data_IF_814667178270
#
_entry.id   IF_814667178270
#
_cell.length_a   1.000
_cell.length_b   1.000
_cell.length_c   1.000
_cell.angle_alpha   90.00
_cell.angle_beta   90.00
_cell.angle_gamma   90.00
#
_symmetry.space_group_name_H-M   'P 1'
#
loop_
_entity.id
_entity.type
_entity.pdbx_description
1 polymer ?
#
# COMPACT_ATOMS: atom_id res chain seq x y z
N UNK A 1 8.66 -7.68 -5.77
CA UNK A 1 8.05 -6.46 -7.13
C UNK A 1 9.35 -5.52 -6.63
N UNK A 2 9.57 -4.48 -7.55
CA UNK A 2 10.94 -3.85 -6.87
C UNK A 2 10.70 -2.21 -8.28
N UNK A 3 9.88 -1.86 -7.30
CA UNK A 3 9.62 -0.51 -7.85
C UNK A 3 10.66 0.84 -7.72
N UNK A 4 12.02 0.10 -7.12
CA UNK A 4 12.44 1.51 -6.25
C UNK A 4 12.02 2.26 -5.57
N UNK A 5 10.29 2.02 -4.79
CA UNK A 5 10.13 2.81 -3.91
C UNK A 5 10.04 1.65 -2.62
N UNK A 6 10.83 2.03 -1.92
CA UNK A 6 10.77 0.86 -0.37
C UNK A 6 9.74 0.69 0.74
N UNK A 7 9.15 2.10 0.30
CA UNK A 7 7.65 1.62 1.06
C UNK A 7 6.85 1.66 0.09
N UNK A 8 6.16 1.65 -0.44
CA UNK A 8 5.47 0.94 -1.41
C UNK A 8 5.83 -0.75 -1.74
N UNK A 9 6.85 -0.87 -1.66
CA UNK A 9 7.02 -2.28 -1.97
C UNK A 9 6.89 -3.32 -0.69
N UNK A 10 7.22 -2.32 1.04
CA UNK A 10 7.23 -2.85 1.94
C UNK A 10 5.38 -2.96 2.13
N UNK A 11 4.47 -1.98 1.84
CA UNK A 11 3.17 -2.05 1.88
C UNK A 11 2.36 -3.00 0.86
N UNK A 12 2.98 -3.35 -0.15
CA UNK A 12 2.72 -4.13 -1.55
C UNK A 12 2.37 -5.10 -0.85
N UNK A 13 4.03 -6.06 -0.24
CA UNK A 13 4.02 -7.47 0.13
C UNK A 13 3.36 -7.45 1.55
N UNK A 14 2.88 -6.48 2.30
CA UNK A 14 1.99 -7.02 3.47
C UNK A 14 0.71 -6.67 3.37
N UNK A 15 0.08 -6.45 2.27
CA UNK A 15 -0.89 -6.85 2.12
C UNK A 15 -1.55 -7.89 1.07
N UNK A 16 -0.59 -7.75 0.31
CA UNK A 16 -0.39 -9.47 -0.81
C UNK A 16 -0.66 -10.00 0.41
N UNK A 17 0.26 -10.73 1.02
CA UNK A 17 0.18 -11.74 2.17
C UNK A 17 -1.05 -11.59 3.27
N UNK A 18 -1.76 -10.76 3.46
CA UNK A 18 -2.49 -10.18 3.91
C UNK A 18 -2.30 -10.53 5.99
N UNK A 19 -1.16 -9.84 6.17
CA UNK A 19 -0.49 -9.42 7.35
C UNK A 19 -0.94 -8.22 8.37
N UNK A 20 -1.16 -7.54 7.85
CA UNK A 20 -1.92 -6.46 8.52
C UNK A 20 -3.66 -6.36 7.86
N UNK A 21 -4.84 -6.09 8.64
CA UNK A 21 -5.88 -6.06 8.50
C UNK A 21 -6.46 -4.92 7.35
N UNK A 22 -7.28 -5.12 6.78
CA UNK A 22 -7.83 -4.03 5.29
C UNK A 22 -7.40 -2.71 6.56
N UNK A 23 -7.85 -2.21 7.16
CA UNK A 23 -8.00 -0.97 7.90
C UNK A 23 -6.52 -0.57 7.69
N UNK A 24 -5.63 -1.58 8.62
CA UNK A 24 -4.41 -1.15 8.71
C UNK A 24 -3.43 -0.53 7.74
N UNK A 25 -4.19 -1.66 6.08
CA UNK A 25 -3.62 -1.38 5.14
C UNK A 25 -3.66 0.33 4.93
N UNK A 26 -4.79 0.69 5.00
CA UNK A 26 -5.31 2.08 4.61
C UNK A 26 -4.77 3.09 4.98
N UNK A 27 -5.14 2.97 6.36
CA UNK A 27 -4.29 3.60 6.92
C UNK A 27 -2.53 3.92 6.89
N UNK A 28 -1.94 2.77 5.95
CA UNK A 28 -0.67 2.97 6.04
C UNK A 28 -0.49 3.33 4.98
N UNK A 29 -1.38 3.23 3.69
CA UNK A 29 -0.86 3.95 2.65
C UNK A 29 -1.84 5.30 2.43
N UNK A 30 -2.49 6.00 3.38
CA UNK A 30 -2.52 7.27 3.66
C UNK A 30 -1.84 7.79 4.45
N UNK A 31 -1.07 7.12 5.77
CA UNK A 31 0.23 7.97 6.03
C UNK A 31 1.42 8.09 5.15
N UNK A 32 1.78 7.33 4.23
CA UNK A 32 2.74 6.98 3.53
C UNK A 32 2.44 8.13 2.61
N UNK A 33 1.21 8.47 1.92
CA UNK A 33 0.70 9.40 0.76
C UNK A 33 1.22 10.96 1.83
N UNK A 34 0.28 10.53 2.94
CA UNK A 34 0.55 12.60 3.33
C UNK A 34 1.93 12.91 3.63
N UNK A 35 2.91 11.54 3.78
CA UNK A 35 4.61 12.14 4.09
C UNK A 35 5.14 11.78 3.02
N UNK A 36 4.77 11.53 1.58
CA UNK A 36 4.97 11.89 0.13
C UNK A 36 5.82 10.32 0.29
N UNK A 37 5.47 9.71 1.05
CA UNK A 37 6.24 8.58 0.65
C UNK A 37 6.00 7.25 -0.42
N UNK A 38 4.70 8.25 -0.81
CA UNK A 38 4.39 7.98 -1.76
C UNK A 38 3.46 8.34 -2.92
N UNK A 39 3.79 8.25 -4.44
CA UNK A 39 3.36 9.25 -5.67
C UNK A 39 1.98 8.79 -5.30
N UNK A 40 1.09 9.34 -6.42
CA UNK A 40 -0.70 9.19 -6.67
C UNK A 40 -0.58 7.97 -7.04
N UNK A 41 0.18 7.81 -7.82
CA UNK A 41 0.17 6.82 -8.88
C UNK A 41 0.44 5.36 -8.09
N UNK A 42 1.28 5.45 -6.98
CA UNK A 42 1.73 4.47 -6.48
C UNK A 42 0.72 4.17 -5.26
N UNK A 43 0.04 5.40 -4.90
CA UNK A 43 -0.94 5.22 -3.91
C UNK A 43 -2.59 4.59 -4.81
N UNK A 44 -2.67 5.09 -5.42
CA UNK A 44 -3.71 4.72 -6.15
C UNK A 44 -3.52 3.06 -6.57
N UNK A 45 -2.64 2.62 -6.89
CA UNK A 45 -2.31 1.52 -7.13
C UNK A 45 -2.26 0.08 -5.75
N UNK A 46 -1.73 0.83 -4.76
CA UNK A 46 -2.13 0.09 -3.30
C UNK A 46 -3.30 0.13 -3.06
N UNK A 47 -4.19 1.31 -3.29
CA UNK A 47 -5.60 1.33 -3.05
C UNK A 47 -6.61 0.32 -3.91
N UNK A 48 -5.66 0.01 -5.21
CA UNK A 48 -6.30 -0.75 -5.91
C UNK A 48 -6.27 -2.20 -5.80
N UNK A 49 -5.34 -2.20 -4.85
CA UNK A 49 -4.45 -3.84 -4.26
C UNK A 49 -5.48 -4.26 -2.77
N UNK A 50 -5.59 -3.20 -2.39
CA UNK A 50 -6.45 -3.65 -1.11
C UNK A 50 -7.63 -3.44 -1.12
N UNK A 51 -8.70 -2.83 -2.34
CA UNK A 51 -9.44 -3.35 -2.53
C UNK A 51 -9.71 -4.98 -2.95
N UNK A 52 -8.76 -5.27 -3.97
CA UNK A 52 -9.13 -6.57 -4.22
C UNK A 52 -8.59 -7.89 -3.28
N UNK A 53 -7.75 -7.19 -2.93
CA UNK A 53 -7.09 -8.49 -2.14
C UNK A 53 -8.04 -8.52 -0.38
N UNK A 54 -8.66 -8.15 0.01
CA UNK A 54 -9.21 -7.98 1.24
C UNK A 54 -11.29 -7.63 1.04
N UNK A 55 -11.46 -8.09 -0.34
CA UNK A 55 -12.47 -7.99 -0.80
C UNK A 55 -13.58 -9.34 -0.16
#
# INVERSE_FOLDING_TARGET
>A
MNTGNICYDYLYDLVEIKYITKERAIKFADNFKKNKKLSEEEYKSIMLLIESTYE
#
